data_IF_699355019845
#
_entry.id   IF_699355019845
#
_cell.length_a   1.000
_cell.length_b   1.000
_cell.length_c   1.000
_cell.angle_alpha   90.00
_cell.angle_beta   90.00
_cell.angle_gamma   90.00
#
_symmetry.space_group_name_H-M   'P 1'
#
loop_
_entity.id
_entity.type
_entity.pdbx_description
1 polymer ?
#
# COMPACT_ATOMS: atom_id res chain seq x y z
N UNK A 1 6.12 -6.11 28.99
CA UNK A 1 6.31 -6.73 27.51
C UNK A 1 7.01 -6.05 26.40
N UNK A 2 7.03 -4.50 25.90
CA UNK A 2 8.11 -4.40 25.31
C UNK A 2 9.49 -4.69 25.87
N UNK A 3 9.97 -4.36 26.74
CA UNK A 3 11.26 -4.22 27.62
C UNK A 3 11.81 -5.55 27.59
N UNK A 4 10.80 -6.56 28.08
CA UNK A 4 11.07 -7.93 27.69
C UNK A 4 11.26 -8.64 26.41
N UNK A 5 11.18 -8.26 25.69
CA UNK A 5 10.97 -8.84 24.55
C UNK A 5 9.86 -9.54 24.06
N UNK A 6 8.98 -9.44 24.87
CA UNK A 6 7.54 -10.30 24.45
C UNK A 6 6.37 -9.60 23.93
N UNK A 7 6.56 -8.74 23.12
CA UNK A 7 5.84 -7.83 22.53
C UNK A 7 6.55 -6.65 21.77
N UNK A 8 5.94 -6.12 20.35
CA UNK A 8 6.39 -5.47 19.29
C UNK A 8 5.35 -4.24 19.36
N UNK A 9 5.78 -2.43 19.29
CA UNK A 9 4.90 -1.84 18.56
C UNK A 9 4.26 -2.29 17.57
N UNK A 10 2.69 -1.91 17.49
CA UNK A 10 1.34 -2.21 16.19
C UNK A 10 1.94 -1.44 15.06
N UNK A 11 3.67 -1.10 14.78
CA UNK A 11 3.31 -0.40 13.47
C UNK A 11 3.33 -1.29 12.27
N UNK A 12 3.18 -0.46 11.38
CA UNK A 12 3.17 -1.36 10.11
C UNK A 12 4.53 -1.71 9.36
N UNK A 13 5.32 -1.17 9.74
CA UNK A 13 6.94 -2.44 9.25
C UNK A 13 6.55 -3.47 10.44
N UNK A 14 6.24 -3.86 11.58
CA UNK A 14 6.17 -4.68 12.57
C UNK A 14 5.18 -5.58 12.02
N UNK A 15 3.86 -4.85 11.64
CA UNK A 15 3.14 -6.18 11.04
C UNK A 15 3.21 -6.91 9.81
N UNK A 16 3.79 -6.27 8.84
CA UNK A 16 4.24 -6.87 7.38
C UNK A 16 5.30 -7.39 7.80
N UNK A 17 6.22 -7.45 8.38
CA UNK A 17 7.18 -8.72 9.24
C UNK A 17 6.60 -9.72 9.18
N UNK A 18 5.20 -9.28 10.56
CA UNK A 18 4.91 -10.89 11.40
C UNK A 18 3.66 -11.29 10.36
N UNK A 19 3.26 -10.54 9.02
CA UNK A 19 2.30 -11.28 8.34
C UNK A 19 2.98 -12.20 7.22
N UNK A 20 4.10 -11.75 6.80
CA UNK A 20 5.41 -12.39 5.95
C UNK A 20 5.75 -13.78 6.44
N UNK A 21 6.03 -13.83 7.65
CA UNK A 21 6.78 -14.87 8.43
C UNK A 21 5.68 -16.05 8.82
N UNK A 22 4.44 -15.50 8.39
CA UNK A 22 2.91 -17.27 8.28
C UNK A 22 3.33 -17.71 7.20
N UNK A 23 3.68 -16.64 6.04
CA UNK A 23 3.60 -17.46 4.35
C UNK A 23 4.03 -18.58 4.56
N UNK A 24 5.99 -18.47 5.14
CA UNK A 24 6.76 -19.10 5.38
C UNK A 24 6.36 -20.58 5.93
N UNK A 25 5.70 -20.46 7.00
CA UNK A 25 5.45 -21.31 7.68
C UNK A 25 4.30 -22.34 7.63
N UNK A 26 3.42 -21.02 6.54
CA UNK A 26 2.00 -21.92 6.09
C UNK A 26 1.78 -22.45 5.17
N UNK A 27 3.02 -22.78 4.09
CA UNK A 27 3.02 -23.61 3.43
C UNK A 27 3.16 -25.76 3.48
N UNK A 28 2.41 -25.55 4.68
CA UNK A 28 2.18 -26.98 5.22
C UNK A 28 0.75 -27.59 5.94
N UNK A 29 0.18 -26.40 5.97
CA UNK A 29 -1.43 -26.62 6.31
C UNK A 29 -2.56 -25.98 4.99
N UNK A 30 -2.49 -27.25 4.34
CA UNK A 30 -3.84 -26.97 3.47
C UNK A 30 -5.06 -27.48 4.73
N UNK A 31 -5.86 -26.97 5.28
CA UNK A 31 -7.05 -27.27 5.27
C UNK A 31 -7.79 -25.94 5.76
N UNK A 32 -9.07 -25.10 5.23
CA UNK A 32 -10.57 -25.08 5.90
C UNK A 32 -10.97 -25.15 4.49
N UNK A 33 -12.10 -25.55 5.24
CA UNK A 33 -13.59 -25.27 3.83
C UNK A 33 -14.19 -24.09 4.62
N UNK A 34 -14.30 -23.39 3.74
CA UNK A 34 -14.59 -21.88 4.04
C UNK A 34 -15.87 -21.76 3.14
N UNK A 35 -17.49 -21.85 3.68
CA UNK A 35 -18.70 -21.80 2.37
C UNK A 35 -18.19 -20.41 1.82
N UNK A 36 -18.55 -20.29 0.41
CA UNK A 36 -18.58 -19.75 -0.86
C UNK A 36 -19.96 -18.78 -0.40
N UNK A 37 -19.73 -17.76 0.56
CA UNK A 37 -21.07 -16.47 -0.08
C UNK A 37 -20.60 -15.83 -1.11
N UNK A 38 -21.07 -15.62 -2.53
CA UNK A 38 -20.95 -15.58 -3.58
C UNK A 38 -20.90 -14.03 -3.73
N UNK A 39 -19.79 -13.30 -3.04
CA UNK A 39 -19.45 -11.82 -3.04
C UNK A 39 -19.26 -11.46 -4.24
N UNK A 40 -20.30 -11.64 -5.73
CA UNK A 40 -20.22 -10.86 -6.82
C UNK A 40 -20.65 -9.14 -6.32
N UNK A 41 -20.14 -8.96 -5.84
CA UNK A 41 -20.01 -7.10 -6.02
C UNK A 41 -18.89 -6.54 -5.40
N UNK A 42 -18.43 -5.57 -6.31
CA UNK A 42 -17.24 -4.06 -5.53
C UNK A 42 -16.09 -4.72 -5.12
N UNK A 43 -15.02 -5.24 -6.41
CA UNK A 43 -13.96 -4.98 -6.70
C UNK A 43 -13.35 -3.48 -7.16
N UNK A 44 -14.85 -3.22 -7.97
CA UNK A 44 -14.73 -1.74 -8.57
C UNK A 44 -14.79 -0.59 -7.96
N UNK A 45 -14.92 -0.27 -6.73
CA UNK A 45 -14.96 0.52 -5.64
C UNK A 45 -13.74 1.35 -5.38
N UNK A 46 -12.44 0.81 -5.31
CA UNK A 46 -11.32 0.69 -5.29
C UNK A 46 -10.29 1.41 -6.69
N UNK A 47 -10.97 1.06 -7.57
CA UNK A 47 -10.65 1.29 -8.76
C UNK A 47 -10.31 2.70 -9.08
N UNK A 48 -11.77 3.72 -8.67
CA UNK A 48 -12.07 4.88 -8.61
C UNK A 48 -11.49 5.60 -7.48
N UNK A 49 -10.62 5.30 -6.23
CA UNK A 49 -10.41 5.91 -5.31
C UNK A 49 -9.29 6.56 -5.74
N UNK A 50 -8.97 7.86 -5.73
CA UNK A 50 -7.80 8.79 -5.64
C UNK A 50 -7.38 9.28 -4.53
N UNK A 51 -6.21 9.31 -3.87
CA UNK A 51 -5.59 9.91 -2.99
C UNK A 51 -4.53 10.62 -3.33
N UNK A 52 -4.73 12.37 -2.99
CA UNK A 52 -4.09 12.91 -2.79
C UNK A 52 -3.32 13.08 -1.51
N UNK A 53 -1.86 13.11 -1.53
CA UNK A 53 -1.03 13.93 -1.21
C UNK A 53 -0.36 15.47 -0.88
N UNK A 54 -0.21 16.07 -0.03
CA UNK A 54 0.56 17.23 -0.92
C UNK A 54 1.93 16.85 -0.10
N UNK A 55 3.07 17.33 -0.56
CA UNK A 55 4.25 17.11 -0.23
C UNK A 55 5.33 19.00 -1.00
N UNK A 56 6.38 19.41 0.06
CA UNK A 56 6.96 19.45 -0.04
C UNK A 56 8.17 19.42 -0.83
N UNK A 57 8.27 20.02 -2.11
CA UNK A 57 9.61 19.79 -3.04
C UNK A 57 10.28 20.70 -3.14
N UNK A 58 11.73 20.79 -4.30
CA UNK A 58 12.54 21.43 -4.00
C UNK A 58 12.35 23.04 -4.74
N UNK A 59 12.78 23.99 -4.21
CA UNK A 59 12.34 25.17 -4.34
C UNK A 59 12.71 25.62 -5.90
N UNK A 60 13.95 25.15 -6.60
CA UNK A 60 13.85 24.99 -8.12
C UNK A 60 13.65 23.65 -8.71
N UNK A 61 13.10 23.27 -7.96
CA UNK A 61 12.31 21.64 -8.98
C UNK A 61 11.01 20.73 -8.13
N UNK A 62 10.51 21.41 -9.18
CA UNK A 62 8.46 21.09 -8.21
C UNK A 62 8.37 19.83 -8.66
N UNK A 63 9.17 18.95 -9.18
CA UNK A 63 8.72 17.64 -9.67
C UNK A 63 9.90 16.79 -8.59
N UNK A 64 10.50 17.15 -7.91
CA UNK A 64 11.30 16.09 -7.01
C UNK A 64 11.11 17.06 -5.69
N UNK A 65 10.81 15.98 -4.30
CA UNK A 65 10.03 16.11 -3.24
C UNK A 65 11.33 15.92 -2.52
N UNK A 66 11.07 17.38 -1.47
CA UNK A 66 12.11 17.68 -0.24
C UNK A 66 12.68 16.26 0.60
N UNK A 67 11.48 15.47 0.51
CA UNK A 67 11.82 14.13 1.39
C UNK A 67 10.83 13.15 0.77
N UNK A 68 11.73 12.02 0.41
CA UNK A 68 10.76 10.98 -0.59
C UNK A 68 9.43 10.48 0.20
N UNK A 69 8.28 10.22 0.07
CA UNK A 69 7.29 9.73 0.67
C UNK A 69 7.40 8.46 0.85
N UNK A 70 6.93 7.58 2.36
CA UNK A 70 7.53 6.51 2.37
C UNK A 70 5.80 6.08 2.22
N UNK A 71 5.53 4.53 1.29
CA UNK A 71 4.65 3.59 0.73
C UNK A 71 4.37 3.99 2.42
N UNK A 72 4.50 3.76 3.67
CA UNK A 72 4.17 3.28 4.47
C UNK A 72 2.97 4.06 5.53
N UNK A 73 3.66 5.81 5.18
CA UNK A 73 2.73 7.10 5.49
C UNK A 73 1.43 7.02 4.30
N UNK A 74 1.47 6.85 2.85
CA UNK A 74 0.41 6.63 2.00
C UNK A 74 -0.32 5.36 2.26
N UNK A 75 -0.12 4.40 2.92
CA UNK A 75 -0.76 3.15 3.70
C UNK A 75 -1.89 3.48 4.77
N UNK A 76 -1.05 4.51 5.43
CA UNK A 76 -1.76 5.20 6.76
C UNK A 76 -2.79 6.15 6.22
N UNK A 77 -2.51 6.88 5.33
CA UNK A 77 -3.33 8.11 4.89
C UNK A 77 -4.60 7.04 4.06
N UNK A 78 -4.25 6.41 4.01
CA UNK A 78 -4.93 5.38 3.05
C UNK A 78 -6.29 4.74 4.05
N UNK A 79 -5.79 4.23 4.96
CA UNK A 79 -6.53 3.56 6.38
C UNK A 79 -7.26 4.82 7.48
N UNK A 80 -7.05 5.64 7.36
CA UNK A 80 -7.55 6.98 8.37
C UNK A 80 -8.58 7.52 7.36
N UNK A 81 -8.12 7.99 5.87
CA UNK A 81 -9.51 8.46 5.18
C UNK A 81 -10.64 7.23 4.64
N UNK A 82 -10.16 6.55 4.00
CA UNK A 82 -11.00 5.53 3.51
C UNK A 82 -11.07 3.78 4.19
N UNK A 83 -10.89 3.72 5.37
CA UNK A 83 -11.05 2.80 6.44
C UNK A 83 -10.31 1.55 5.46
N UNK A 84 -9.30 1.45 4.62
CA UNK A 84 -8.80 0.44 4.23
C UNK A 84 -7.58 0.05 4.65
N UNK A 85 -7.29 -0.89 5.14
CA UNK A 85 -5.85 -1.31 5.70
C UNK A 85 -5.40 -2.31 4.99
N UNK A 86 -4.15 -1.85 4.17
CA UNK A 86 -3.47 -2.75 3.28
C UNK A 86 -1.86 -2.82 4.06
N UNK A 87 -1.42 -3.85 4.00
CA UNK A 87 -0.14 -4.33 4.02
C UNK A 87 1.01 -3.39 2.63
N UNK A 88 2.02 -3.78 3.09
CA UNK A 88 3.27 -3.24 2.01
C UNK A 88 3.45 -4.27 1.53
N UNK A 89 3.50 -5.24 1.97
CA UNK A 89 4.05 -6.81 1.39
C UNK A 89 2.37 -7.62 0.43
N UNK A 90 1.55 -6.82 0.26
CA UNK A 90 0.27 -6.80 0.11
C UNK A 90 0.24 -5.81 -1.53
N UNK A 91 1.13 -4.98 -2.13
CA UNK A 91 1.67 -4.16 -2.73
C UNK A 91 2.21 -5.21 -4.21
N UNK A 92 1.67 -5.44 -5.24
CA UNK A 92 2.40 -6.40 -6.17
C UNK A 92 3.18 -5.02 -7.21
N UNK A 93 2.62 -3.48 -7.20
CA UNK A 93 3.34 -2.46 -7.77
C UNK A 93 2.73 -1.19 -7.39
N UNK A 94 3.98 0.01 -7.77
CA UNK A 94 3.60 0.87 -7.88
C UNK A 94 4.02 1.76 -8.93
N UNK A 95 3.31 2.18 -10.07
CA UNK A 95 4.16 2.39 -11.59
C UNK A 95 3.24 3.81 -11.82
N UNK A 96 4.11 4.54 -12.21
CA UNK A 96 3.75 6.33 -13.03
C UNK A 96 2.97 6.12 -14.03
N UNK A 97 2.29 6.94 -14.00
CA UNK A 97 1.07 6.92 -15.17
C UNK A 97 1.89 7.17 -16.40
N UNK A 98 3.08 7.53 -16.72
CA UNK A 98 3.67 8.50 -17.88
C UNK A 98 5.62 7.41 -17.73
N UNK A 99 5.35 6.33 -17.04
CA UNK A 99 6.90 5.89 -16.92
C UNK A 99 6.70 4.56 -16.47
N UNK A 100 6.95 3.60 -17.44
CA UNK A 100 6.49 2.10 -17.41
C UNK A 100 7.66 1.79 -16.51
N UNK A 101 8.54 2.45 -15.37
CA UNK A 101 9.10 1.68 -14.56
C UNK A 101 8.88 1.68 -13.01
N UNK A 102 8.68 0.60 -12.68
CA UNK A 102 7.97 0.22 -10.99
C UNK A 102 9.01 1.30 -10.51
N UNK A 103 8.77 1.90 -9.10
CA UNK A 103 8.87 2.56 -8.32
C UNK A 103 9.83 1.26 -7.46
N UNK A 104 11.36 2.12 -7.40
CA UNK A 104 12.70 1.50 -6.89
C UNK A 104 11.84 0.71 -5.35
N UNK A 105 12.50 -0.69 -5.09
CA UNK A 105 12.94 -1.79 -3.91
C UNK A 105 12.84 -0.80 -2.84
N UNK A 106 13.03 0.41 -2.58
CA UNK A 106 13.14 1.46 -1.71
C UNK A 106 11.55 2.00 -0.65
N UNK A 107 10.23 1.81 -1.23
CA UNK A 107 9.16 1.46 -1.05
C UNK A 107 9.20 3.68 -0.26
N UNK A 108 9.82 3.92 -1.57
CA UNK A 108 9.85 5.90 -1.62
C UNK A 108 9.52 5.97 -2.95
N UNK A 109 8.90 7.29 -2.59
CA UNK A 109 8.19 7.89 -3.47
C UNK A 109 9.06 9.16 -4.00
N UNK A 110 10.03 9.83 -4.87
CA UNK A 110 10.69 10.99 -4.90
C UNK A 110 9.98 11.68 -5.21
N UNK A 111 9.65 12.04 -6.41
CA UNK A 111 8.63 12.91 -7.36
C UNK A 111 7.39 13.06 -7.25
N UNK A 112 6.72 13.96 -7.48
CA UNK A 112 5.53 14.56 -7.49
C UNK A 112 4.74 13.98 -9.05
N UNK A 113 3.49 13.36 -8.81
CA UNK A 113 3.01 13.46 -10.01
C UNK A 113 1.92 12.12 -9.89
N UNK A 114 0.98 11.31 -10.79
CA UNK A 114 0.27 10.65 -10.46
C UNK A 114 0.91 9.09 -10.78
N UNK A 115 0.29 8.24 -9.63
CA UNK A 115 0.57 7.07 -9.38
C UNK A 115 -0.52 5.95 -9.73
N UNK A 116 -0.32 4.36 -9.75
CA UNK A 116 -1.37 3.57 -10.37
C UNK A 116 -0.28 2.37 -9.24
N UNK A 117 -1.00 2.24 -7.99
CA UNK A 117 -0.78 1.61 -6.88
C UNK A 117 -1.92 0.13 -6.89
N UNK A 118 -0.91 -0.83 -7.24
CA UNK A 118 -1.97 -2.20 -7.00
C UNK A 118 -1.37 -2.84 -5.98
N UNK A 119 -2.48 -3.62 -5.31
CA UNK A 119 -2.24 -4.50 -3.67
C UNK A 119 -3.32 -5.69 -4.31
N UNK A 120 -2.46 -6.73 -3.70
CA UNK A 120 -3.68 -8.01 -3.69
C UNK A 120 -4.12 -8.71 -2.71
N UNK A 121 -5.10 -8.50 -2.58
CA UNK A 121 -6.28 -8.70 -1.50
C UNK A 121 -6.14 -10.75 -1.16
N UNK A 122 -6.05 -10.40 -0.01
CA UNK A 122 -5.93 -12.52 0.34
C UNK A 122 -7.26 -12.84 0.42
N UNK A 123 -8.30 -12.26 0.07
CA UNK A 123 -9.85 -12.75 0.58
C UNK A 123 -10.81 -12.77 -0.54
N UNK A 124 -9.75 -13.45 -1.57
CA UNK A 124 -10.80 -13.94 -2.81
C UNK A 124 -9.68 -15.20 -3.75
N UNK A 125 -10.64 -15.80 -3.97
CA UNK A 125 -10.03 -17.54 -4.55
C UNK A 125 -9.93 -17.20 -6.07
N UNK A 126 -9.53 -16.06 -6.56
CA UNK A 126 -10.01 -16.01 -7.86
C UNK A 126 -8.44 -15.33 -8.62
N UNK A 127 -8.00 -15.63 -8.98
CA UNK A 127 -6.62 -15.51 -9.86
C UNK A 127 -6.19 -14.15 -10.39
N UNK A 128 -7.51 -12.89 -9.97
CA UNK A 128 -7.75 -11.64 -10.24
C UNK A 128 -7.33 -10.71 -9.15
N UNK A 129 -6.95 -10.85 -8.11
CA UNK A 129 -6.88 -10.65 -6.66
C UNK A 129 -6.32 -8.93 -6.34
N UNK A 130 -6.05 -8.90 -8.17
CA UNK A 130 -5.90 -6.95 -7.71
C UNK A 130 -6.22 -6.22 -8.02
N UNK A 131 -6.44 -5.33 -7.13
CA UNK A 131 -7.43 -3.75 -6.88
C UNK A 131 -6.27 -2.97 -6.67
N UNK A 132 -6.76 -2.04 -7.79
CA UNK A 132 -5.49 -1.12 -7.52
C UNK A 132 -6.21 0.68 -7.02
N UNK A 133 -5.52 1.85 -6.96
CA UNK A 133 -6.01 2.95 -6.62
C UNK A 133 -5.67 3.95 -7.09
N UNK A 134 -5.55 5.12 -7.13
CA UNK A 134 -4.84 6.43 -8.00
C UNK A 134 -4.41 6.95 -6.98
N UNK A 135 -2.93 7.35 -6.71
CA UNK A 135 -1.82 8.31 -5.77
C UNK A 135 -1.60 9.61 -6.47
N UNK A 136 -2.19 10.77 -6.22
CA UNK A 136 -2.04 11.53 -6.37
C UNK A 136 -0.82 12.50 -5.15
N UNK A 137 0.22 12.48 -5.62
CA UNK A 137 1.15 13.28 -4.91
C UNK A 137 1.57 14.63 -5.71
N UNK A 138 1.24 15.63 -4.96
CA UNK A 138 0.96 17.35 -5.48
C UNK A 138 2.13 17.96 -4.83
N UNK A 139 2.61 18.92 -5.31
CA UNK A 139 3.52 19.93 -4.32
C UNK A 139 2.67 21.33 -3.21
N UNK A 140 2.65 20.60 -2.04
CA UNK A 140 2.49 22.17 -1.04
C UNK A 140 2.80 23.44 -1.39
N UNK A 141 1.45 24.12 -1.90
CA UNK A 141 1.69 25.68 -2.14
C UNK A 141 1.96 26.10 -0.83
N UNK A 142 2.66 26.72 -0.61
CA UNK A 142 3.07 27.29 1.04
C UNK A 142 1.85 28.54 0.70
N UNK A 143 0.92 28.43 1.78
CA UNK A 143 0.23 29.49 2.56
C UNK A 143 0.85 30.33 3.27
#
# INVERSE_FOLDING_TARGET
MIPQGRATYANWQNIDMFANARHDASANSETENGVHEDVSTDTDWMANLVVTVEVNTLSKDRKSACAPLSLYRILDILSRRHQIDLLPSQLVGVVRQHEAQMCDETNRIPTTGEYHIAARLPLASLRANAVAFTLKLVHLDGQ
#
